data_IF_900813438932
#
_entry.id   IF_900813438932
#
_cell.length_a   1.000
_cell.length_b   1.000
_cell.length_c   1.000
_cell.angle_alpha   90.00
_cell.angle_beta   90.00
_cell.angle_gamma   90.00
#
_symmetry.space_group_name_H-M   'P 1'
#
loop_
_entity.id
_entity.type
_entity.pdbx_description
1 polymer ?
#
# COMPACT_ATOMS: atom_id res chain seq x y z
N UNK A 1 1.25 12.24 -14.03
CA UNK A 1 1.09 11.60 -13.20
C UNK A 1 1.13 10.45 -12.73
N UNK A 2 1.51 9.62 -12.16
CA UNK A 2 2.19 8.49 -11.58
C UNK A 2 1.39 7.71 -10.31
N UNK A 3 0.98 6.64 -10.15
CA UNK A 3 0.17 6.30 -9.27
C UNK A 3 1.20 4.98 -9.16
N UNK A 4 1.53 4.55 -7.82
CA UNK A 4 1.79 3.64 -6.87
C UNK A 4 1.37 3.01 -6.24
N UNK A 5 0.70 1.65 -6.48
CA UNK A 5 -0.09 1.13 -5.79
C UNK A 5 0.32 -0.13 -5.22
N UNK A 6 -0.03 -0.45 -4.12
CA UNK A 6 0.59 -1.76 -3.24
C UNK A 6 -0.56 -2.64 -3.06
N UNK A 7 0.04 -4.24 -2.29
CA UNK A 7 -1.14 -5.10 -1.66
C UNK A 7 -0.05 -5.92 -1.67
N UNK A 8 -0.27 -6.60 -0.20
CA UNK A 8 0.36 -7.68 0.44
C UNK A 8 -0.24 -9.03 -0.10
N UNK A 9 0.83 -10.00 -0.77
CA UNK A 9 0.50 -10.93 -1.41
C UNK A 9 1.87 -12.22 -0.96
N UNK A 10 1.69 -13.38 -0.53
CA UNK A 10 2.54 -14.60 -0.58
C UNK A 10 3.57 -13.95 0.66
N UNK A 11 3.44 -13.39 1.73
CA UNK A 11 3.95 -13.17 2.10
C UNK A 11 5.38 -11.74 2.44
N UNK A 12 5.02 -11.41 0.64
CA UNK A 12 5.71 -9.58 0.35
C UNK A 12 5.06 -8.49 -0.18
N UNK A 13 5.50 -7.67 0.17
CA UNK A 13 4.42 -6.29 -0.40
C UNK A 13 4.87 -6.48 -1.98
N UNK A 14 4.14 -6.54 -2.74
CA UNK A 14 3.58 -6.18 -4.44
C UNK A 14 3.44 -4.85 -4.61
N UNK A 15 4.06 -4.30 -6.52
CA UNK A 15 3.41 -3.10 -6.88
C UNK A 15 3.01 -3.62 -7.97
N UNK A 16 1.83 -2.35 -8.00
CA UNK A 16 0.92 -2.72 -9.34
C UNK A 16 1.62 -2.28 -10.70
N UNK A 17 2.24 -3.43 -11.53
CA UNK A 17 2.58 -2.84 -13.11
C UNK A 17 1.59 -2.69 -14.40
N UNK A 18 1.32 -1.97 -14.85
CA UNK A 18 1.04 -1.96 -16.56
C UNK A 18 2.01 -2.51 -17.58
N UNK A 19 1.48 -3.25 -18.26
CA UNK A 19 2.25 -3.78 -19.76
C UNK A 19 2.46 -2.68 -20.43
N UNK A 20 3.60 -2.17 -20.70
CA UNK A 20 3.52 -1.27 -22.14
C UNK A 20 3.80 -1.72 -23.27
N UNK A 21 3.54 -2.97 -23.38
CA UNK A 21 3.65 -3.65 -24.93
C UNK A 21 4.95 -3.99 -25.68
N UNK A 22 5.99 -3.55 -24.68
CA UNK A 22 7.56 -3.60 -25.22
C UNK A 22 8.68 -4.93 -25.34
N UNK A 23 8.82 -5.57 -25.84
CA UNK A 23 8.77 -6.61 -26.13
C UNK A 23 10.54 -6.99 -25.22
N UNK A 24 11.04 -5.66 -24.89
CA UNK A 24 11.89 -5.28 -24.03
C UNK A 24 11.62 -5.73 -22.73
N UNK A 25 12.72 -6.70 -21.52
CA UNK A 25 12.55 -7.16 -20.73
C UNK A 25 12.20 -6.14 -19.60
N UNK A 26 13.10 -4.70 -20.06
CA UNK A 26 13.16 -3.52 -18.91
C UNK A 26 12.23 -3.49 -19.30
N UNK A 27 11.66 -2.67 -20.45
CA UNK A 27 10.79 -2.13 -20.71
C UNK A 27 8.90 -2.27 -20.63
N UNK A 28 9.19 -3.50 -20.44
CA UNK A 28 8.24 -4.37 -20.70
C UNK A 28 6.82 -3.87 -19.73
N UNK A 29 7.20 -3.50 -18.92
CA UNK A 29 6.28 -2.89 -17.62
C UNK A 29 6.88 -1.55 -16.73
N UNK A 30 5.15 -0.90 -16.83
CA UNK A 30 5.84 1.00 -16.19
C UNK A 30 4.61 0.89 -14.65
N UNK A 31 5.11 1.88 -14.22
CA UNK A 31 3.95 2.56 -13.37
C UNK A 31 2.62 3.04 -14.33
N UNK A 32 1.57 2.85 -13.52
CA UNK A 32 0.02 3.12 -13.97
C UNK A 32 0.57 4.52 -13.85
N UNK A 33 0.09 5.54 -14.81
CA UNK A 33 0.12 6.53 -15.74
C UNK A 33 -0.73 7.43 -16.55
N UNK A 34 -0.64 9.05 -16.30
CA UNK A 34 -1.64 9.01 -17.17
C UNK A 34 -1.35 11.13 -17.29
N UNK A 35 -2.10 11.62 -18.00
CA UNK A 35 -2.27 13.11 -17.85
C UNK A 35 -3.46 13.20 -17.25
N UNK A 36 -3.76 14.53 -16.58
CA UNK A 36 -4.77 15.23 -16.33
C UNK A 36 -5.83 16.21 -17.45
N UNK A 37 -6.93 15.15 -17.29
CA UNK A 37 -8.11 16.04 -18.52
C UNK A 37 -8.62 16.86 -18.03
N UNK A 38 -9.24 17.73 -18.97
CA UNK A 38 -9.55 19.05 -18.64
C UNK A 38 -10.95 18.68 -17.74
N UNK A 39 -11.06 19.49 -17.05
CA UNK A 39 -11.91 19.39 -15.88
C UNK A 39 -11.84 18.41 -14.61
N UNK A 40 -10.98 17.51 -14.75
CA UNK A 40 -10.43 16.79 -13.45
C UNK A 40 -9.73 17.59 -13.19
N UNK A 41 -9.99 17.34 -11.06
CA UNK A 41 -8.71 17.51 -10.02
C UNK A 41 -7.30 16.80 -10.29
N UNK A 42 -6.43 17.12 -9.80
CA UNK A 42 -5.71 16.09 -9.57
C UNK A 42 -5.84 14.97 -8.62
N UNK A 43 -6.63 14.87 -7.81
CA UNK A 43 -6.91 13.64 -6.50
C UNK A 43 -7.80 12.67 -7.97
N UNK A 44 -9.06 13.27 -8.77
CA UNK A 44 -9.85 12.35 -9.92
C UNK A 44 -8.76 11.99 -10.57
N UNK A 45 -7.77 12.51 -10.82
CA UNK A 45 -7.17 12.63 -11.85
C UNK A 45 -6.35 10.75 -11.54
N UNK A 46 -5.56 10.65 -10.42
CA UNK A 46 -5.10 9.82 -10.04
C UNK A 46 -5.88 8.44 -9.41
N UNK A 47 -7.30 8.59 -9.16
CA UNK A 47 -8.48 7.72 -8.68
C UNK A 47 -8.55 7.16 -9.96
N UNK A 48 -8.93 7.64 -10.99
CA UNK A 48 -9.16 7.61 -12.91
C UNK A 48 -7.96 6.16 -12.57
N UNK A 49 -6.61 7.15 -12.78
CA UNK A 49 -5.61 5.76 -13.14
C UNK A 49 -5.22 4.96 -12.14
N UNK A 50 -5.73 5.06 -11.00
CA UNK A 50 -5.48 3.68 -9.98
C UNK A 50 -6.97 2.46 -10.60
N UNK A 51 -8.25 2.98 -10.50
CA UNK A 51 -9.48 2.29 -11.62
C UNK A 51 -8.82 1.69 -12.43
N UNK A 52 -8.29 2.74 -13.49
CA UNK A 52 -8.35 1.61 -14.93
C UNK A 52 -6.93 0.71 -14.64
N UNK A 53 -6.33 0.71 -13.83
CA UNK A 53 -5.11 -0.31 -13.65
C UNK A 53 -5.94 -1.31 -12.40
N UNK A 54 -6.41 -1.28 -11.70
CA UNK A 54 -7.03 -2.05 -10.12
C UNK A 54 -8.53 -2.73 -11.45
N UNK A 55 -9.53 -1.99 -11.79
CA UNK A 55 -10.60 -2.66 -12.21
C UNK A 55 -11.50 -1.94 -11.06
N UNK A 56 -11.10 -1.62 -9.92
CA UNK A 56 -12.14 -0.99 -8.95
C UNK A 56 -11.06 0.10 -8.20
N UNK A 57 -11.81 0.94 -7.16
CA UNK A 57 -11.03 2.41 -6.33
C UNK A 57 -10.14 1.19 -5.56
N UNK A 58 -9.21 1.67 -4.83
CA UNK A 58 -8.15 1.44 -3.87
C UNK A 58 -8.88 1.87 -2.66
N UNK A 59 -8.52 0.89 -1.90
CA UNK A 59 -8.93 1.69 -0.48
C UNK A 59 -8.15 2.55 0.00
N UNK A 60 -7.25 3.46 0.10
CA UNK A 60 -6.41 4.14 0.00
C UNK A 60 -5.29 5.20 -1.36
N UNK A 61 -5.59 6.03 -1.19
CA UNK A 61 -4.89 6.79 -1.99
C UNK A 61 -4.48 8.19 -1.53
N UNK A 62 -3.14 8.69 -1.26
CA UNK A 62 -2.52 9.68 -0.98
C UNK A 62 -1.42 10.74 -2.03
N UNK A 63 -1.75 11.67 -2.06
CA UNK A 63 -0.13 12.54 -2.83
C UNK A 63 1.13 11.80 -2.42
N UNK A 64 1.99 11.11 -3.01
CA UNK A 64 2.70 11.15 -2.08
C UNK A 64 4.18 12.12 -2.67
N UNK A 65 4.43 12.92 -3.75
CA UNK A 65 5.18 13.98 -3.98
C UNK A 65 5.07 14.53 -4.96
N UNK A 66 5.52 15.37 -5.29
CA UNK A 66 6.06 16.02 -7.03
C UNK A 66 7.48 16.35 -7.56
N UNK A 67 7.58 15.51 -8.99
CA UNK A 67 8.68 15.73 -9.47
C UNK A 67 8.77 17.05 -10.32
N UNK A 68 9.38 17.85 -10.32
CA UNK A 68 10.24 18.88 -11.44
C UNK A 68 10.94 17.70 -12.60
N UNK A 69 10.88 18.38 -13.78
CA UNK A 69 12.38 17.74 -14.76
C UNK A 69 12.29 18.69 -15.45
N UNK A 70 13.35 19.30 -16.01
CA UNK A 70 13.59 19.51 -17.45
C UNK A 70 13.55 18.80 -18.77
N UNK A 71 13.06 18.70 -19.28
CA UNK A 71 13.67 18.20 -20.67
C UNK A 71 14.18 18.85 -21.50
N UNK A 72 15.15 18.19 -22.09
CA UNK A 72 16.31 19.50 -22.97
C UNK A 72 15.88 19.90 -24.07
N UNK A 73 14.36 19.94 -24.87
CA UNK A 73 13.82 19.95 -25.81
C UNK A 73 12.44 20.76 -25.68
N UNK A 74 11.46 20.17 -24.51
CA UNK A 74 10.28 20.67 -24.03
C UNK A 74 10.20 21.51 -23.12
N UNK A 75 8.97 22.14 -22.43
CA UNK A 75 8.38 22.54 -21.34
C UNK A 75 8.78 22.25 -19.95
N UNK A 76 9.04 22.70 -19.13
CA UNK A 76 8.93 21.97 -17.88
C UNK A 76 8.04 20.80 -17.42
N UNK A 77 7.93 20.00 -17.47
CA UNK A 77 6.73 19.02 -16.71
C UNK A 77 7.07 18.85 -15.53
N UNK A 78 5.68 19.03 -14.55
CA UNK A 78 5.58 18.40 -13.52
C UNK A 78 4.61 17.01 -13.18
N UNK A 79 5.32 15.97 -12.54
CA UNK A 79 5.04 14.89 -12.57
C UNK A 79 4.46 15.27 -10.92
N UNK A 80 2.95 14.57 -10.74
CA UNK A 80 2.59 14.39 -9.56
C UNK A 80 2.56 13.44 -9.08
N UNK A 81 2.80 12.52 -8.04
CA UNK A 81 3.05 11.00 -7.43
C UNK A 81 2.01 10.91 -6.42
N UNK A 82 1.29 9.90 -6.35
CA UNK A 82 -0.02 9.15 -5.59
C UNK A 82 0.83 7.79 -5.29
N UNK A 83 0.57 7.51 -4.04
CA UNK A 83 0.71 6.13 -3.02
C UNK A 83 -0.44 5.79 -2.63
N UNK A 84 -0.91 3.93 -2.91
CA UNK A 84 -2.18 3.84 -2.87
C UNK A 84 -2.13 2.60 -2.35
N UNK A 85 -3.02 1.64 -1.63
CA UNK A 85 -2.88 0.57 -0.76
C UNK A 85 -4.03 -0.33 -1.83
N UNK A 86 -4.28 -1.32 -1.74
CA UNK A 86 -5.44 -2.38 -2.51
C UNK A 86 -5.32 -3.71 -1.32
N UNK A 87 -6.90 -4.15 -1.09
CA UNK A 87 -6.83 -5.11 -0.19
C UNK A 87 -5.68 -6.11 -0.97
N UNK A 88 -5.38 -6.69 0.33
CA UNK A 88 -5.17 -8.57 -0.05
C UNK A 88 -6.12 -9.50 -1.14
N UNK A 89 -5.70 -10.12 -1.96
CA UNK A 89 -6.35 -10.77 -2.95
C UNK A 89 -7.20 -10.03 -3.85
N UNK A 90 -6.78 -8.46 -3.93
CA UNK A 90 -7.45 -7.49 -5.36
C UNK A 90 -6.89 -8.12 -6.05
N UNK A 91 -7.47 -8.03 -7.73
CA UNK A 91 -6.92 -8.69 -8.91
C UNK A 91 -6.35 -7.22 -9.57
N UNK A 92 -5.48 -7.68 -10.43
CA UNK A 92 -4.90 -6.96 -11.59
C UNK A 92 -5.98 -6.54 -12.44
N UNK A 93 -6.35 -5.78 -13.41
CA UNK A 93 -7.41 -5.68 -14.67
C UNK A 93 -6.22 -6.18 -15.80
N UNK A 94 -6.64 -6.78 -16.74
CA UNK A 94 -6.29 -7.45 -18.09
C UNK A 94 -5.13 -6.06 -18.16
N UNK A 95 -3.72 -6.61 -19.26
CA UNK A 95 -2.59 -5.81 -19.14
C UNK A 95 -2.11 -4.93 -17.91
N UNK A 96 -2.68 -5.49 -16.47
CA UNK A 96 -1.85 -5.32 -15.33
C UNK A 96 -1.29 -6.50 -14.28
N UNK A 97 -0.13 -6.10 -13.61
CA UNK A 97 0.35 -7.16 -12.93
C UNK A 97 0.45 -7.03 -11.88
N UNK A 98 0.54 -7.49 -10.31
CA UNK A 98 0.83 -7.45 -9.08
C UNK A 98 2.32 -7.66 -9.23
N UNK A 99 3.72 -7.27 -9.38
CA UNK A 99 5.04 -7.80 -8.93
C UNK A 99 5.60 -7.82 -8.18
N UNK A 100 6.54 -8.68 -7.31
CA UNK A 100 6.99 -8.73 -6.14
C UNK A 100 7.55 -6.96 -6.30
N UNK A 101 8.12 -6.93 -4.76
CA UNK A 101 9.24 -5.38 -5.02
C UNK A 101 10.72 -6.05 -5.53
N UNK A 102 10.95 -6.81 -4.65
CA UNK A 102 12.31 -7.73 -5.53
C UNK A 102 12.22 -7.96 -6.52
N UNK A 103 11.15 -8.11 -7.91
CA UNK A 103 11.58 -7.57 -9.39
C UNK A 103 11.70 -6.33 -9.56
N UNK A 104 11.23 -5.27 -9.15
CA UNK A 104 11.16 -3.85 -9.22
C UNK A 104 12.67 -3.35 -10.06
N UNK A 105 13.77 -3.94 -9.52
CA UNK A 105 14.82 -3.75 -9.53
C UNK A 105 15.03 -4.01 -11.62
N UNK A 106 14.60 -4.72 -12.39
CA UNK A 106 14.39 -4.81 -13.31
C UNK A 106 13.28 -2.99 -14.20
N UNK A 107 12.75 -2.70 -13.45
CA UNK A 107 12.11 -1.86 -13.90
C UNK A 107 13.10 -0.47 -14.68
N UNK A 108 12.30 0.58 -15.56
CA UNK A 108 13.26 1.95 -15.40
C UNK A 108 13.54 2.54 -14.21
N UNK A 109 15.27 3.52 -13.99
CA UNK A 109 15.30 4.04 -13.03
C UNK A 109 14.40 4.84 -12.20
N UNK A 110 13.65 5.73 -12.98
CA UNK A 110 12.26 6.66 -12.52
C UNK A 110 11.50 5.69 -11.77
N UNK A 111 11.02 4.35 -12.41
CA UNK A 111 9.70 3.86 -11.70
C UNK A 111 10.26 3.53 -10.45
N UNK A 112 11.50 2.65 -10.53
CA UNK A 112 11.98 1.99 -9.21
C UNK A 112 12.01 3.53 -8.11
N UNK A 113 12.79 4.64 -8.39
CA UNK A 113 13.01 5.65 -7.54
C UNK A 113 11.28 6.08 -6.69
N UNK A 114 10.58 6.29 -7.96
CA UNK A 114 9.31 6.71 -7.29
C UNK A 114 8.07 5.51 -5.98
N UNK A 115 8.90 4.08 -6.37
CA UNK A 115 8.02 3.24 -5.43
C UNK A 115 8.87 3.19 -4.45
N UNK A 116 10.58 3.57 -4.66
CA UNK A 116 11.05 3.74 -3.13
C UNK A 116 10.67 4.76 -2.61
N UNK A 117 10.42 5.89 -2.58
CA UNK A 117 9.72 7.28 -1.82
C UNK A 117 8.63 7.22 -1.81
N UNK A 118 7.67 6.44 -2.09
CA UNK A 118 6.17 6.14 -1.92
C UNK A 118 6.43 4.49 -0.81
N UNK A 119 7.19 3.96 -0.75
CA UNK A 119 7.49 2.96 0.37
C UNK A 119 7.92 3.83 1.20
N UNK A 120 8.61 4.62 1.46
CA UNK A 120 9.19 5.25 2.28
C UNK A 120 7.84 6.54 2.82
N UNK A 121 7.74 7.12 2.69
CA UNK A 121 6.29 7.73 2.45
C UNK A 121 5.09 7.30 3.44
N UNK A 122 4.71 5.51 3.63
CA UNK A 122 4.22 4.87 3.66
C UNK A 122 4.56 4.13 5.25
N UNK A 123 5.93 3.93 4.92
CA UNK A 123 6.77 3.84 6.38
C UNK A 123 6.88 5.09 7.76
N UNK A 124 6.80 6.16 6.96
CA UNK A 124 7.25 7.03 7.94
C UNK A 124 5.63 7.36 8.50
N UNK A 125 4.79 6.85 7.95
CA UNK A 125 3.43 6.88 8.83
C UNK A 125 2.56 6.45 9.13
N UNK A 126 3.51 4.57 9.01
CA UNK A 126 2.69 3.68 9.42
C UNK A 126 2.61 3.68 11.44
N UNK A 127 3.31 4.50 11.68
CA UNK A 127 3.09 4.18 13.52
C UNK A 127 2.11 5.39 13.99
N UNK A 128 1.87 6.37 13.08
CA UNK A 128 0.77 7.40 13.12
C UNK A 128 -0.40 7.06 12.62
N UNK A 129 -0.58 6.72 11.94
CA UNK A 129 -1.75 6.07 11.02
C UNK A 129 -2.33 4.49 10.52
N UNK A 130 -3.52 4.59 10.62
CA UNK A 130 -3.83 3.13 10.27
C UNK A 130 -3.53 2.44 9.10
N UNK A 131 -2.67 2.75 8.33
CA UNK A 131 -2.75 2.08 7.29
C UNK A 131 -2.51 1.16 7.02
N UNK A 132 -2.35 0.00 7.60
CA UNK A 132 -1.72 -1.45 7.61
C UNK A 132 -3.48 -2.04 7.57
N UNK A 133 -4.41 -1.38 8.15
CA UNK A 133 -5.83 -1.95 7.94
C UNK A 133 -6.01 -1.35 6.35
N UNK A 134 -5.88 -0.77 5.81
CA UNK A 134 -6.32 -1.13 4.13
C UNK A 134 -5.77 -1.81 3.66
N UNK A 135 -5.11 -2.58 3.68
CA UNK A 135 -4.66 -3.89 3.07
C UNK A 135 -5.42 -5.14 3.37
N UNK A 136 -5.95 -5.19 4.80
CA UNK A 136 -7.02 -6.45 5.40
C UNK A 136 -8.20 -6.06 5.19
N UNK A 137 -9.09 -7.43 5.10
CA UNK A 137 -10.42 -7.29 4.96
C UNK A 137 -10.81 -6.61 6.39
N UNK A 138 -12.41 -6.55 6.26
CA UNK A 138 -12.77 -5.54 7.37
C UNK A 138 -12.96 -6.64 8.71
N UNK A 139 -12.62 -7.99 8.72
CA UNK A 139 -12.42 -8.60 9.69
C UNK A 139 -10.97 -9.58 9.32
N UNK A 140 -10.39 -10.05 10.61
CA UNK A 140 -8.92 -10.57 10.32
C UNK A 140 -8.90 -10.27 11.58
N UNK A 141 -7.42 -11.86 11.69
CA UNK A 141 -6.83 -12.14 12.97
C UNK A 141 -5.47 -11.30 13.06
N UNK A 142 -5.36 -11.27 14.60
CA UNK A 142 -3.91 -10.53 14.80
C UNK A 142 -2.48 -11.15 13.98
N UNK A 143 -2.91 -12.64 13.83
CA UNK A 143 -1.73 -12.74 12.77
C UNK A 143 -1.45 -12.29 11.44
N UNK A 144 -2.74 -12.07 10.97
CA UNK A 144 -2.65 -11.72 9.36
C UNK A 144 -2.33 -10.11 9.74
N UNK A 145 -2.71 -8.94 10.74
CA UNK A 145 -2.36 -7.73 10.99
C UNK A 145 -0.62 -7.97 11.28
N UNK A 146 -0.01 -8.78 12.14
CA UNK A 146 0.97 -8.81 12.09
C UNK A 146 1.64 -8.64 10.92
N UNK A 147 1.51 -9.97 9.91
CA UNK A 147 2.00 -10.49 8.81
C UNK A 147 1.91 -9.07 7.67
N UNK A 148 1.02 -8.13 8.16
CA UNK A 148 0.64 -7.08 6.99
C UNK A 148 1.85 -5.80 7.79
N UNK A 149 1.70 -5.57 9.03
CA UNK A 149 2.96 -4.83 9.21
C UNK A 149 4.41 -4.78 8.93
N UNK A 150 4.47 -6.55 9.20
CA UNK A 150 6.24 -6.78 8.96
C UNK A 150 6.10 -6.70 7.31
N UNK A 151 5.54 -7.07 6.71
CA UNK A 151 5.45 -6.53 5.02
C UNK A 151 6.12 -5.44 4.59
N UNK A 152 4.86 -4.82 5.03
CA UNK A 152 5.24 -3.20 5.30
C UNK A 152 6.80 -2.67 5.68
N UNK A 153 6.52 -3.22 6.57
CA UNK A 153 8.04 -2.72 7.84
C UNK A 153 9.37 -2.81 6.98
N UNK A 154 9.51 -4.06 6.33
CA UNK A 154 10.37 -4.95 5.60
C UNK A 154 11.16 -5.86 6.77
N UNK A 155 10.62 -5.93 7.74
CA UNK A 155 11.13 -6.92 8.99
C UNK A 155 10.22 -7.77 9.45
N UNK A 156 10.51 -8.85 10.66
CA UNK A 156 9.92 -9.08 11.65
C UNK A 156 9.57 -8.22 13.20
N UNK A 157 8.56 -8.80 13.22
CA UNK A 157 7.71 -8.00 14.40
C UNK A 157 7.98 -9.29 15.78
N UNK A 158 8.05 -8.65 16.97
CA UNK A 158 7.89 -9.65 18.02
C UNK A 158 6.63 -9.80 18.45
N UNK A 159 6.19 -10.98 18.64
CA UNK A 159 4.56 -11.22 18.72
C UNK A 159 3.97 -10.94 19.83
N UNK A 160 4.72 -10.85 21.07
CA UNK A 160 4.17 -10.17 22.41
C UNK A 160 4.04 -8.82 22.41
N UNK A 161 5.61 -7.94 21.92
CA UNK A 161 5.28 -6.77 21.81
C UNK A 161 4.07 -5.80 21.26
N UNK A 162 4.12 -6.96 20.06
CA UNK A 162 3.56 -5.87 18.69
C UNK A 162 1.58 -6.36 19.12
N UNK A 163 1.32 -7.07 20.17
CA UNK A 163 -0.14 -7.42 20.53
C UNK A 163 -0.34 -6.75 21.68
N UNK A 164 0.51 -5.96 22.47
CA UNK A 164 0.87 -5.64 24.00
C UNK A 164 0.77 -3.92 23.30
N UNK A 165 1.50 -3.34 22.14
CA UNK A 165 1.49 -2.38 21.64
C UNK A 165 0.05 -2.02 21.05
N UNK A 166 -1.06 -3.08 20.29
CA UNK A 166 -2.53 -2.95 19.80
C UNK A 166 -3.81 -3.04 20.81
N UNK A 167 -3.02 -3.76 21.85
CA UNK A 167 -4.25 -3.26 23.20
C UNK A 167 -3.86 -1.81 24.06
N UNK A 168 -2.71 -1.61 23.98
CA UNK A 168 -2.56 -0.36 24.24
C UNK A 168 -2.95 0.72 23.57
N UNK A 169 -3.08 0.50 22.21
CA UNK A 169 -3.75 1.61 21.23
C UNK A 169 -5.30 1.61 21.08
N UNK A 170 -5.62 0.41 21.19
CA UNK A 170 -7.33 0.60 21.62
C UNK A 170 -8.05 0.59 20.05
N UNK A 171 -7.33 -0.11 19.24
CA UNK A 171 -7.80 -0.17 17.85
C UNK A 171 -8.02 -0.87 17.14
N UNK A 172 -8.19 -2.27 17.59
CA UNK A 172 -8.80 -3.28 17.17
C UNK A 172 -10.04 -3.59 18.10
N UNK A 173 -10.96 -4.36 17.90
CA UNK A 173 -12.40 -5.03 18.79
C UNK A 173 -12.57 -6.14 17.99
N UNK A 174 -12.25 -7.34 19.17
CA UNK A 174 -12.43 -8.76 18.95
C UNK A 174 -14.00 -8.37 18.46
N UNK A 175 -14.29 -9.82 17.31
CA UNK A 175 -15.56 -10.07 16.83
C UNK A 175 -15.99 -11.33 18.02
N UNK A 176 -17.27 -11.78 17.85
CA UNK A 176 -17.88 -13.17 18.34
C UNK A 176 -17.30 -14.01 17.17
N UNK A 177 -16.71 -13.58 16.06
CA UNK A 177 -16.43 -14.68 15.03
C UNK A 177 -15.38 -15.59 15.21
N UNK A 178 -14.89 -16.52 14.73
CA UNK A 178 -13.91 -17.20 14.43
C UNK A 178 -13.42 -17.95 13.47
N UNK A 179 -11.91 -17.92 13.23
CA UNK A 179 -11.86 -18.43 11.94
C UNK A 179 -10.83 -20.04 11.96
N UNK A 180 -11.41 -21.16 11.52
CA UNK A 180 -10.97 -22.49 11.21
C UNK A 180 -10.01 -22.32 10.45
N UNK A 181 -8.75 -23.01 10.48
CA UNK A 181 -7.85 -22.85 9.75
C UNK A 181 -7.37 -24.61 9.69
N UNK A 182 -7.21 -25.83 8.26
CA UNK A 182 -7.46 -26.75 8.23
C UNK A 182 -6.33 -27.16 9.52
N UNK A 183 -5.53 -26.72 9.87
CA UNK A 183 -4.39 -26.99 11.14
C UNK A 183 -4.19 -26.31 11.36
N UNK A 184 -4.69 -26.17 12.73
CA UNK A 184 -4.44 -24.92 14.40
C UNK A 184 -6.02 -24.89 15.07
N UNK A 185 -5.30 -24.37 16.24
CA UNK A 185 -6.76 -24.09 17.07
C UNK A 185 -7.27 -23.07 16.12
N UNK A 186 -8.60 -22.41 16.46
CA UNK A 186 -9.32 -21.86 15.94
C UNK A 186 -9.07 -20.10 16.55
N UNK A 187 -8.68 -19.34 15.50
CA UNK A 187 -8.24 -17.78 15.82
C UNK A 187 -9.42 -17.13 15.78
N UNK A 188 -9.60 -16.54 16.95
CA UNK A 188 -11.08 -14.80 16.76
C UNK A 188 -10.29 -14.11 15.53
N UNK A 189 -11.52 -13.45 15.09
CA UNK A 189 -11.44 -12.58 14.36
C UNK A 189 -11.63 -11.17 15.18
N UNK A 190 -10.81 -10.23 14.61
CA UNK A 190 -11.01 -8.72 15.30
C UNK A 190 -11.25 -7.84 13.73
N UNK A 191 -11.61 -6.39 14.48
CA UNK A 191 -12.14 -5.39 13.36
C UNK A 191 -11.23 -4.46 14.16
N UNK A 192 -11.25 -3.54 12.71
CA UNK A 192 -10.59 -1.82 13.17
C UNK A 192 -11.24 -1.01 13.53
N UNK A 193 -10.98 -1.12 14.55
CA UNK A 193 -12.35 -0.01 15.76
C UNK A 193 -11.57 1.42 16.14
N UNK A 194 -11.74 2.54 15.58
CA UNK A 194 -11.09 3.73 15.56
C UNK A 194 -11.48 4.46 16.96
N UNK A 195 -10.30 4.99 17.74
CA UNK A 195 -10.91 5.36 19.16
C UNK A 195 -11.93 6.22 18.81
N UNK A 196 -12.68 6.15 20.09
CA UNK A 196 -13.96 6.71 19.92
C UNK A 196 -12.99 8.14 20.40
N UNK A 197 -13.57 9.69 19.56
CA UNK A 197 -12.82 10.93 20.14
C UNK A 197 -13.02 11.08 21.97
N UNK A 198 -11.57 10.93 22.41
CA UNK A 198 -11.20 11.53 23.00
C UNK A 198 -9.39 11.17 23.61
N UNK A 199 -8.49 12.35 23.75
CA UNK A 199 -6.98 12.14 23.90
C UNK A 199 -6.43 12.05 23.21
N UNK A 200 -5.40 12.31 22.08
CA UNK A 200 -4.26 12.65 21.90
C UNK A 200 -4.41 11.54 20.70
N UNK A 201 -3.78 11.87 19.35
CA UNK A 201 -3.30 11.40 17.97
C UNK A 201 -2.01 10.55 18.70
N UNK A 202 -1.97 9.49 19.48
CA UNK A 202 -0.80 8.43 19.72
C UNK A 202 -1.32 7.46 18.60
N UNK A 203 -0.44 7.65 17.34
CA UNK A 203 -0.41 6.80 16.59
C UNK A 203 0.16 5.29 17.25
N UNK A 204 -0.49 3.96 17.17
CA UNK A 204 0.67 2.89 17.62
C UNK A 204 2.10 3.31 17.68
N UNK A 205 2.75 3.49 18.87
CA UNK A 205 4.29 3.57 18.69
C UNK A 205 4.32 2.29 18.83
N UNK A 206 5.12 1.52 18.02
CA UNK A 206 5.95 0.26 17.95
C UNK A 206 7.25 0.81 18.24
N UNK A 207 7.48 0.63 19.61
CA UNK A 207 8.84 0.88 20.23
C UNK A 207 9.31 -0.35 19.31
N UNK A 208 10.12 -0.09 18.38
CA UNK A 208 10.88 -0.87 17.21
C UNK A 208 12.37 -0.88 18.10
N UNK A 209 12.88 -0.26 18.81
CA UNK A 209 14.01 -0.95 19.43
C UNK A 209 13.93 -1.81 20.58
N UNK A 210 13.92 -2.75 20.77
CA UNK A 210 14.55 -4.23 21.25
C UNK A 210 15.56 -4.75 20.74
#
# INVERSE_FOLDING_TARGET
MDVVLFTARDGALHVLLVATGSPTPRDRWTLPSGAIRRGESIDDTALRIARDALGTAPTHLDQAGMRGGARRTAQPVVTVAYSGLAPVGTPARAGAAWLPLSEAGALAIRDRDEIDRSIAAIRARIDHQPIAFRLLPDVFTLSELQAVYEILLGRPLHKASFRRSLHAAAIVEATDEWRTERRGRPAQLFRYAPPRRRRHRRGVRFDLLG
#
